data_IF_422751160370
#
_entry.id   IF_422751160370
#
_cell.length_a   1.000
_cell.length_b   1.000
_cell.length_c   1.000
_cell.angle_alpha   90.00
_cell.angle_beta   90.00
_cell.angle_gamma   90.00
#
_symmetry.space_group_name_H-M   'P 1'
#
loop_
_entity.id
_entity.type
_entity.pdbx_description
1 polymer ?
#
# COMPACT_ATOMS: atom_id res chain seq x y z
N UNK A 1 6.18 -12.05 -15.40
CA UNK A 1 6.69 -12.69 -14.10
C UNK A 1 6.04 -11.18 -12.96
N UNK A 2 5.78 -11.68 -12.21
CA UNK A 2 5.10 -10.71 -10.79
C UNK A 2 6.58 -10.10 -10.54
N UNK A 3 6.41 -8.40 -10.49
CA UNK A 3 7.27 -7.46 -9.79
C UNK A 3 7.22 -7.87 -8.30
N UNK A 4 6.19 -7.69 -7.78
CA UNK A 4 5.26 -7.61 -6.51
C UNK A 4 3.73 -8.37 -6.54
N UNK A 5 3.87 -8.97 -5.11
CA UNK A 5 2.06 -8.96 -4.94
C UNK A 5 1.58 -8.06 -4.36
N UNK A 6 2.15 -7.17 -3.85
CA UNK A 6 1.39 -5.86 -3.09
C UNK A 6 2.04 -5.05 -3.78
N UNK A 7 1.32 -3.50 -3.94
CA UNK A 7 1.66 -2.82 -4.31
C UNK A 7 1.14 -1.59 -3.21
N UNK A 8 2.58 -0.68 -2.80
CA UNK A 8 2.04 0.57 -1.58
C UNK A 8 1.39 1.72 -2.59
N UNK A 9 0.54 2.67 -2.28
CA UNK A 9 0.31 3.40 -2.52
C UNK A 9 -0.14 5.01 -1.54
N UNK A 10 -0.23 6.16 -1.81
CA UNK A 10 -0.13 6.86 -0.18
C UNK A 10 0.74 8.14 -1.11
N UNK A 11 0.26 9.33 -0.41
CA UNK A 11 0.59 10.50 -0.13
C UNK A 11 2.27 10.75 -0.19
N UNK A 12 3.02 11.85 -0.18
CA UNK A 12 4.41 11.33 0.17
C UNK A 12 4.24 11.95 1.68
N UNK A 13 5.23 11.12 2.70
CA UNK A 13 5.12 11.48 3.62
C UNK A 13 4.14 10.20 4.34
N UNK A 14 3.34 9.77 3.67
CA UNK A 14 2.20 8.79 4.48
C UNK A 14 2.64 7.05 5.03
N UNK A 15 3.93 7.80 5.14
CA UNK A 15 4.78 6.35 5.87
C UNK A 15 5.44 5.10 4.84
N UNK A 16 5.15 4.70 3.93
CA UNK A 16 5.34 4.18 2.48
C UNK A 16 7.03 3.25 2.88
N UNK A 17 7.74 4.19 3.01
CA UNK A 17 9.44 3.44 2.57
C UNK A 17 9.48 2.90 4.23
N UNK A 18 8.86 3.93 5.60
CA UNK A 18 8.94 3.28 7.22
C UNK A 18 8.58 2.15 6.85
N UNK A 19 6.93 1.88 6.64
CA UNK A 19 6.19 0.72 6.59
C UNK A 19 7.28 -0.70 5.82
N UNK A 20 7.80 -0.46 4.76
CA UNK A 20 8.54 -1.23 3.96
C UNK A 20 9.83 -1.80 4.76
N UNK A 21 10.18 -0.87 5.48
CA UNK A 21 11.44 -1.09 6.51
C UNK A 21 11.06 -2.38 7.33
N UNK A 22 9.95 -1.70 7.77
CA UNK A 22 9.23 -2.64 8.99
C UNK A 22 8.95 -3.65 8.76
N UNK A 23 8.42 -3.90 7.51
CA UNK A 23 7.70 -5.23 7.33
C UNK A 23 8.96 -6.33 6.33
N UNK A 24 10.16 -5.85 6.15
CA UNK A 24 11.04 -6.97 5.52
C UNK A 24 11.93 -7.49 6.10
N UNK A 25 11.85 -8.51 5.52
CA UNK A 25 12.53 -9.75 6.72
C UNK A 25 13.93 -9.55 6.49
N UNK A 26 14.47 -8.87 5.23
CA UNK A 26 16.08 -8.30 5.06
C UNK A 26 15.57 -6.73 4.98
N UNK A 27 16.80 -5.66 4.24
CA UNK A 27 17.21 -4.64 4.37
C UNK A 27 16.40 -4.69 2.55
N UNK A 28 15.28 -3.86 2.35
CA UNK A 28 14.74 -3.76 1.22
C UNK A 28 15.64 -2.91 0.59
N UNK A 29 15.53 -3.30 -1.13
CA UNK A 29 16.27 -3.31 -2.31
C UNK A 29 15.58 -2.46 -3.24
N UNK A 30 16.15 -1.38 -3.52
CA UNK A 30 16.28 -0.94 -4.91
C UNK A 30 16.57 -1.59 -6.77
N UNK A 31 15.24 -1.88 -6.89
CA UNK A 31 15.20 -2.84 -8.36
C UNK A 31 15.24 -1.83 -9.58
N UNK A 32 16.40 -2.42 -10.17
CA UNK A 32 16.50 -1.59 -11.36
C UNK A 32 16.26 -2.26 -12.96
N UNK A 33 15.05 -2.12 -13.33
CA UNK A 33 14.44 -2.05 -14.60
C UNK A 33 14.78 -1.81 -15.53
N UNK A 34 15.53 -2.29 -16.95
CA UNK A 34 15.93 -1.64 -18.01
C UNK A 34 14.86 -0.71 -18.88
N UNK A 35 13.83 -1.04 -18.47
CA UNK A 35 12.28 -0.62 -19.34
C UNK A 35 11.62 0.30 -18.55
N UNK A 36 12.20 0.82 -17.30
CA UNK A 36 11.60 1.89 -17.02
C UNK A 36 12.59 2.83 -16.38
N UNK A 37 12.39 4.05 -15.87
CA UNK A 37 13.51 4.75 -15.31
C UNK A 37 13.16 4.67 -13.21
N UNK A 38 11.76 4.48 -13.27
CA UNK A 38 11.22 4.46 -12.35
C UNK A 38 12.44 3.04 -11.54
N UNK A 39 12.74 3.29 -9.85
CA UNK A 39 13.19 2.45 -9.10
C UNK A 39 12.42 2.43 -7.77
N UNK A 40 11.68 1.03 -8.18
CA UNK A 40 10.67 0.66 -7.18
C UNK A 40 11.96 0.22 -5.90
N UNK A 41 11.32 -0.01 -4.46
CA UNK A 41 11.65 -0.23 -3.36
C UNK A 41 11.25 -1.45 -3.21
N UNK A 42 11.91 -2.86 -3.00
CA UNK A 42 10.99 -4.16 -2.85
C UNK A 42 11.30 -4.66 -1.51
N UNK A 43 10.70 -4.94 -0.96
CA UNK A 43 10.17 -5.65 0.60
C UNK A 43 9.87 -6.99 0.23
N UNK A 44 10.88 -7.73 1.06
CA UNK A 44 10.03 -9.47 0.91
C UNK A 44 9.88 -9.30 2.41
N UNK A 45 8.19 -9.91 2.69
CA UNK A 45 7.40 -10.07 4.21
C UNK A 45 7.41 -11.60 4.02
N UNK A 46 7.75 -11.93 5.66
CA UNK A 46 8.11 -13.62 6.03
C UNK A 46 6.59 -13.56 7.41
N UNK A 47 5.87 -14.37 7.16
CA UNK A 47 4.89 -13.79 8.51
C UNK A 47 4.06 -15.49 8.56
N UNK A 48 4.14 -16.39 9.72
CA UNK A 48 3.79 -17.77 9.82
C UNK A 48 3.89 -18.59 8.42
N UNK A 49 5.53 -18.74 8.35
CA UNK A 49 5.56 -19.25 7.10
C UNK A 49 5.35 -19.13 5.56
N UNK A 50 4.48 -18.32 5.47
CA UNK A 50 4.73 -17.69 3.76
C UNK A 50 4.87 -16.39 4.11
N UNK A 51 5.16 -16.00 3.05
CA UNK A 51 5.74 -15.13 2.41
C UNK A 51 5.17 -14.00 1.18
N UNK A 52 5.46 -12.87 0.82
CA UNK A 52 4.91 -11.97 -0.15
C UNK A 52 6.01 -10.99 -0.11
N UNK A 53 5.97 -10.03 -1.18
CA UNK A 53 6.79 -9.31 -2.01
C UNK A 53 6.19 -8.00 -1.84
N UNK A 54 6.23 -7.06 -1.79
CA UNK A 54 5.75 -5.90 -1.68
C UNK A 54 6.79 -4.30 -2.22
N UNK A 55 6.12 -3.95 -2.86
CA UNK A 55 6.87 -2.79 -3.91
C UNK A 55 6.19 -1.11 -3.77
N UNK A 56 7.26 -0.19 -2.80
CA UNK A 56 7.03 1.20 -3.11
C UNK A 56 7.23 1.45 -4.21
N UNK A 57 7.08 2.11 -4.85
CA UNK A 57 7.11 2.72 -5.97
C UNK A 57 7.06 4.00 -6.59
N UNK A 58 8.24 4.84 -5.96
CA UNK A 58 8.43 6.23 -5.60
C UNK A 58 8.17 6.71 -7.17
N UNK A 59 6.92 8.00 -7.08
CA UNK A 59 6.55 8.82 -8.23
C UNK A 59 5.35 8.44 -8.57
N UNK A 60 4.58 7.26 -8.55
CA UNK A 60 3.29 6.57 -8.90
C UNK A 60 2.20 7.82 -9.36
N UNK A 61 2.30 8.30 -7.84
CA UNK A 61 1.22 9.21 -8.00
C UNK A 61 1.99 10.62 -8.23
N UNK A 62 2.81 10.75 -7.82
CA UNK A 62 3.67 12.31 -7.32
C UNK A 62 3.56 12.86 -8.95
N UNK A 63 3.97 11.82 -9.92
CA UNK A 63 4.43 12.45 -11.04
C UNK A 63 3.05 12.37 -12.45
N UNK A 64 1.90 11.53 -11.75
CA UNK A 64 0.49 11.47 -12.12
C UNK A 64 0.28 12.71 -13.39
N UNK A 65 -0.08 13.50 -12.55
CA UNK A 65 0.05 15.19 -13.19
C UNK A 65 0.71 15.88 -13.82
N UNK A 66 2.44 15.58 -14.09
CA UNK A 66 3.21 15.97 -15.17
C UNK A 66 2.85 15.39 -16.50
N UNK A 67 2.05 14.39 -16.95
CA UNK A 67 2.18 13.56 -17.77
C UNK A 67 3.19 13.18 -18.99
N UNK A 68 4.11 12.94 -17.73
CA UNK A 68 5.63 12.04 -18.01
C UNK A 68 5.26 10.93 -17.93
N UNK A 69 4.40 10.50 -19.47
CA UNK A 69 4.06 8.82 -19.26
C UNK A 69 4.95 7.95 -18.82
N UNK A 70 4.81 7.37 -17.34
CA UNK A 70 5.54 6.30 -16.38
C UNK A 70 5.42 5.11 -17.43
N UNK A 71 6.55 4.64 -18.23
CA UNK A 71 6.40 3.74 -19.37
C UNK A 71 5.45 2.70 -19.35
N UNK A 72 4.69 2.29 -20.22
CA UNK A 72 3.40 1.59 -20.22
C UNK A 72 3.64 0.45 -19.50
N UNK A 73 4.96 -0.02 -19.74
CA UNK A 73 5.67 -1.35 -19.66
C UNK A 73 5.29 -1.72 -18.01
N UNK A 74 5.82 -0.41 -17.38
CA UNK A 74 6.20 -0.57 -15.97
C UNK A 74 4.73 -1.08 -15.09
N UNK A 75 3.81 -0.34 -15.80
CA UNK A 75 2.60 0.13 -15.35
C UNK A 75 1.81 -1.13 -15.43
N UNK A 76 1.88 -2.06 -16.68
CA UNK A 76 1.83 -3.03 -16.39
C UNK A 76 1.88 -4.38 -15.19
N UNK A 77 2.75 -4.28 -14.76
CA UNK A 77 3.47 -4.81 -13.79
C UNK A 77 2.68 -4.54 -12.11
N UNK A 78 2.72 -2.94 -12.63
CA UNK A 78 1.53 -2.89 -10.69
C UNK A 78 0.12 -3.34 -11.69
N UNK A 79 -0.37 -3.36 -12.58
CA UNK A 79 -1.75 -3.90 -13.02
C UNK A 79 -1.70 -5.88 -12.27
N UNK A 80 -0.27 -6.23 -12.14
CA UNK A 80 -0.21 -7.69 -11.80
C UNK A 80 -0.33 -7.64 -10.44
N UNK A 81 -0.01 -6.71 -9.66
CA UNK A 81 0.20 -6.85 -8.26
C UNK A 81 -1.79 -7.12 -7.92
N UNK A 82 -1.38 -8.12 -6.78
CA UNK A 82 -2.80 -8.66 -6.42
C UNK A 82 -3.38 -7.50 -5.76
N UNK A 83 -2.47 -7.09 -4.72
CA UNK A 83 -3.70 -5.73 -3.75
C UNK A 83 -2.85 -5.09 -4.08
N UNK A 84 -3.33 -3.73 -3.50
CA UNK A 84 -3.05 -2.47 -3.07
C UNK A 84 -3.06 -1.98 -1.26
N UNK A 85 -2.15 -1.39 -0.84
CA UNK A 85 -2.09 -1.10 0.66
C UNK A 85 -2.06 0.52 0.35
N UNK A 86 -3.18 0.96 0.50
CA UNK A 86 -3.50 2.65 0.78
C UNK A 86 -3.10 2.85 2.06
N UNK A 87 -1.89 3.54 2.32
CA UNK A 87 -0.84 4.23 3.24
C UNK A 87 -2.09 5.71 3.43
N UNK A 88 -2.61 6.18 4.41
CA UNK A 88 -2.58 7.42 5.45
C UNK A 88 -2.34 7.56 6.71
N UNK A 89 -1.39 9.09 6.14
CA UNK A 89 -1.09 9.57 7.38
C UNK A 89 -1.94 9.83 8.47
N UNK A 90 -2.25 9.26 9.56
CA UNK A 90 -3.43 9.52 10.48
C UNK A 90 -3.08 10.89 11.34
N UNK A 91 -2.12 11.79 11.30
CA UNK A 91 -1.18 12.95 11.93
C UNK A 91 -1.91 13.98 11.01
N UNK A 92 -2.29 13.55 9.40
CA UNK A 92 -2.71 14.63 8.50
C UNK A 92 -4.28 15.32 9.11
N UNK A 93 -4.17 16.94 8.78
CA UNK A 93 -5.29 17.56 9.49
C UNK A 93 -6.76 16.92 8.23
N UNK A 94 -6.51 16.81 7.30
CA UNK A 94 -7.45 16.63 6.32
C UNK A 94 -7.17 15.00 5.56
N UNK A 95 -7.65 13.64 6.50
CA UNK A 95 -7.39 12.86 6.28
C UNK A 95 -8.52 12.41 5.25
N UNK A 96 -9.32 13.04 4.78
CA UNK A 96 -10.72 12.85 3.89
C UNK A 96 -9.90 13.11 2.30
N UNK A 97 -9.40 14.26 2.71
CA UNK A 97 -8.90 14.88 1.30
C UNK A 97 -7.36 14.08 0.96
N UNK A 98 -6.60 13.57 1.72
CA UNK A 98 -5.26 12.83 1.47
C UNK A 98 -6.25 11.35 0.73
N UNK A 99 -7.16 11.06 1.27
CA UNK A 99 -8.19 9.40 0.96
C UNK A 99 -8.49 9.74 -0.84
N UNK A 100 -9.10 11.05 -0.91
CA UNK A 100 -10.10 11.33 -2.10
C UNK A 100 -8.66 11.28 -3.82
N UNK A 101 -7.29 12.53 -3.05
CA UNK A 101 -6.55 12.32 -4.04
C UNK A 101 -6.14 11.24 -4.42
N UNK A 102 -5.56 10.02 -3.53
CA UNK A 102 -5.15 8.91 -4.27
C UNK A 102 -5.89 8.25 -4.71
N UNK A 103 -7.44 8.19 -4.00
CA UNK A 103 -8.71 7.43 -5.19
C UNK A 103 -9.05 8.03 -7.14
N UNK A 104 -8.54 9.68 -6.90
CA UNK A 104 -8.67 10.14 -8.05
C UNK A 104 -7.83 9.57 -8.42
N UNK A 105 -6.49 9.74 -8.41
CA UNK A 105 -5.25 9.74 -8.96
C UNK A 105 -4.90 8.07 -9.67
N UNK A 106 -5.43 7.22 -8.73
CA UNK A 106 -5.84 6.01 -9.47
C UNK A 106 -6.65 5.46 -10.29
N UNK A 107 -7.81 6.42 -9.95
CA UNK A 107 -8.83 6.38 -11.32
C UNK A 107 -8.49 6.72 -12.38
N UNK A 108 -7.61 8.08 -12.55
CA UNK A 108 -7.30 8.60 -13.63
C UNK A 108 -6.45 7.70 -14.07
N UNK A 109 -5.61 6.92 -13.65
CA UNK A 109 -4.34 6.59 -14.00
C UNK A 109 -5.07 5.21 -15.07
N UNK A 110 -5.82 4.12 -14.21
CA UNK A 110 -6.28 2.96 -15.21
C UNK A 110 -7.37 2.57 -14.08
N UNK A 111 -8.10 2.38 -15.00
CA UNK A 111 -9.43 1.30 -13.89
C UNK A 111 -9.15 -0.25 -13.52
N UNK A 112 -8.13 -0.80 -13.88
CA UNK A 112 -7.71 -1.94 -13.58
C UNK A 112 -6.98 -2.27 -12.13
N UNK A 113 -6.07 -1.15 -12.27
CA UNK A 113 -5.33 -0.87 -11.09
C UNK A 113 -6.17 0.23 -9.67
N UNK A 114 -7.42 0.57 -10.20
CA UNK A 114 -8.41 0.97 -9.29
C UNK A 114 -9.26 0.32 -8.97
N UNK A 115 -9.73 -0.76 -9.79
CA UNK A 115 -10.99 -1.80 -8.98
C UNK A 115 -9.98 -2.96 -8.68
N UNK A 116 -8.67 -2.83 -8.10
CA UNK A 116 -7.80 -3.93 -7.21
C UNK A 116 -8.66 -4.19 -5.81
N UNK A 117 -8.74 -5.26 -5.61
CA UNK A 117 -8.32 -5.25 -4.06
C UNK A 117 -7.62 -4.47 -3.24
N UNK A 118 -8.33 -3.47 -2.49
CA UNK A 118 -7.22 -2.39 -1.49
C UNK A 118 -7.30 -2.62 -0.12
N UNK A 119 -6.83 -2.85 0.55
CA UNK A 119 -6.51 -2.01 2.43
C UNK A 119 -6.06 -0.75 2.66
N UNK A 120 -7.28 0.08 3.32
CA UNK A 120 -6.61 0.91 4.02
C UNK A 120 -6.26 1.05 5.14
N UNK A 121 -4.94 1.40 5.15
CA UNK A 121 -3.89 1.48 6.39
C UNK A 121 -3.37 2.81 6.97
N UNK A 122 -4.00 2.98 7.97
CA UNK A 122 -3.66 4.31 8.82
C UNK A 122 -2.10 4.07 9.65
N UNK A 123 -1.46 5.15 9.26
CA UNK A 123 -0.39 5.01 9.90
C UNK A 123 0.38 5.92 11.03
N UNK A 124 1.40 6.01 11.73
CA UNK A 124 1.65 6.91 12.49
C UNK A 124 0.94 6.92 13.79
N UNK A 125 0.18 6.23 14.07
CA UNK A 125 -0.91 6.16 15.19
C UNK A 125 0.30 5.94 16.48
N UNK A 126 0.94 5.89 16.93
CA UNK A 126 2.03 5.82 18.12
C UNK A 126 2.17 7.78 18.28
N UNK A 127 1.50 8.31 17.58
CA UNK A 127 1.81 9.94 18.12
C UNK A 127 0.18 10.42 18.50
N UNK A 128 -0.67 9.24 18.70
CA UNK A 128 -1.84 9.77 19.20
C UNK A 128 -1.96 8.87 20.99
N UNK A 129 -2.38 8.86 21.94
CA UNK A 129 -3.00 8.06 22.91
C UNK A 129 -4.51 7.11 22.56
N UNK A 130 -4.77 6.63 22.79
CA UNK A 130 -5.75 5.88 22.74
C UNK A 130 -6.80 5.88 22.86
N UNK A 131 -7.23 6.85 23.68
CA UNK A 131 -8.39 7.93 23.91
C UNK A 131 -8.55 8.89 22.36
N UNK A 132 -7.53 9.40 22.27
CA UNK A 132 -7.36 10.76 20.89
C UNK A 132 -7.53 9.57 19.54
N UNK A 133 -6.77 8.83 19.48
CA UNK A 133 -6.95 7.66 18.28
C UNK A 133 -8.49 6.93 18.08
N UNK A 134 -9.35 6.84 19.04
CA UNK A 134 -10.67 6.55 19.18
C UNK A 134 -11.38 7.45 18.90
N UNK A 135 -11.35 8.82 19.22
CA UNK A 135 -12.11 9.88 18.90
C UNK A 135 -11.48 10.08 17.04
N UNK A 136 -10.41 10.38 16.46
CA UNK A 136 -10.20 10.39 15.01
C UNK A 136 -11.26 9.17 14.62
N UNK A 137 -11.38 8.13 14.66
CA UNK A 137 -11.68 6.77 14.22
C UNK A 137 -12.99 7.28 14.07
N UNK A 138 -13.73 7.79 15.09
CA UNK A 138 -15.12 8.23 15.49
C UNK A 138 -15.31 9.26 14.26
N UNK A 139 -14.92 9.97 13.99
CA UNK A 139 -14.89 11.39 12.88
C UNK A 139 -14.50 10.84 11.57
N UNK A 140 -13.82 9.97 11.37
CA UNK A 140 -13.41 9.54 9.76
C UNK A 140 -14.79 9.08 9.23
N UNK A 141 -15.32 10.18 8.36
CA UNK A 141 -16.89 10.69 8.02
C UNK A 141 -16.54 9.87 6.19
N UNK A 142 -17.21 8.77 5.73
CA UNK A 142 -16.83 9.15 4.03
C UNK A 142 -16.18 7.86 3.56
N UNK A 143 -15.71 7.11 4.67
CA UNK A 143 -14.33 5.82 4.15
C UNK A 143 -15.19 4.99 5.01
N UNK A 144 -15.35 3.73 4.11
CA UNK A 144 -15.60 2.98 4.76
C UNK A 144 -14.18 1.90 5.47
N UNK A 145 -14.20 1.74 6.53
CA UNK A 145 -13.45 1.47 7.90
C UNK A 145 -13.62 -0.14 8.15
N UNK A 146 -14.27 -0.55 7.67
CA UNK A 146 -14.65 -2.40 7.74
C UNK A 146 -13.26 -2.91 7.80
N UNK A 147 -12.80 -3.04 6.91
CA UNK A 147 -11.07 -3.82 6.33
C UNK A 147 -9.87 -2.94 7.03
N UNK A 148 -9.96 -1.73 7.38
CA UNK A 148 -8.91 -0.91 7.62
C UNK A 148 -8.31 -0.94 8.51
N UNK A 149 -7.05 -1.07 8.73
CA UNK A 149 -5.76 -0.99 9.82
C UNK A 149 -5.39 0.26 10.14
N UNK A 150 -5.48 0.29 11.45
CA UNK A 150 -4.67 1.58 12.24
C UNK A 150 -3.07 0.57 12.56
N UNK A 151 -2.11 1.45 12.51
CA UNK A 151 -0.62 0.68 12.52
C UNK A 151 0.26 2.06 12.92
N UNK A 152 1.30 1.21 13.50
CA UNK A 152 2.46 1.97 14.00
C UNK A 152 3.75 1.24 13.17
N UNK A 153 4.38 1.90 12.21
CA UNK A 153 5.88 1.00 11.63
C UNK A 153 6.88 1.41 12.68
N UNK A 154 6.35 2.59 13.46
CA UNK A 154 7.62 2.43 14.65
C UNK A 154 7.76 1.86 15.85
N UNK A 155 6.30 1.36 16.58
CA UNK A 155 6.42 -0.16 17.43
C UNK A 155 6.01 -0.72 17.42
N UNK A 156 5.67 -0.91 15.72
CA UNK A 156 5.31 -2.20 15.76
C UNK A 156 3.71 -2.51 15.33
N UNK A 157 2.80 -1.50 16.32
CA UNK A 157 1.40 -2.10 16.51
C UNK A 157 0.76 -2.64 15.44
N UNK A 158 -0.26 -3.45 15.59
CA UNK A 158 -1.23 -3.87 14.92
C UNK A 158 -0.25 -4.48 13.32
N UNK A 159 1.10 -4.37 13.36
CA UNK A 159 2.09 -5.05 11.61
C UNK A 159 1.48 -6.35 11.44
N UNK A 160 1.68 -7.06 12.83
CA UNK A 160 1.42 -8.69 11.96
C UNK A 160 0.12 -9.05 11.61
N UNK A 161 -1.03 -7.71 12.30
CA UNK A 161 -2.46 -8.36 11.70
C UNK A 161 -1.91 -8.12 10.47
N UNK A 162 -2.03 -6.84 10.05
CA UNK A 162 -1.70 -6.53 8.38
C UNK A 162 -1.00 -7.55 7.72
N UNK A 163 -0.24 -7.85 8.27
CA UNK A 163 0.79 -8.56 7.38
C UNK A 163 0.15 -10.37 7.16
N UNK A 164 -0.94 -10.55 7.87
CA UNK A 164 -1.67 -12.00 8.05
C UNK A 164 -2.97 -11.84 7.56
N UNK A 165 -3.30 -10.55 7.11
CA UNK A 165 -4.68 -10.30 5.97
C UNK A 165 -4.00 -10.11 4.68
N UNK A 166 -3.03 -9.44 4.56
CA UNK A 166 -2.73 -9.86 3.23
C UNK A 166 -2.43 -11.28 2.84
N UNK A 167 -1.44 -11.93 3.74
CA UNK A 167 -1.16 -13.13 3.29
C UNK A 167 -2.54 -14.05 3.15
N UNK A 168 -3.67 -13.77 4.00
CA UNK A 168 -5.06 -14.78 3.57
C UNK A 168 -5.44 -13.79 2.31
N UNK A 169 -5.61 -13.05 1.94
CA UNK A 169 -6.13 -12.10 0.85
C UNK A 169 -5.64 -13.06 -0.70
N UNK A 170 -3.86 -12.37 -0.37
CA UNK A 170 -3.16 -13.13 -1.80
C UNK A 170 -3.08 -14.97 -2.47
N UNK A 171 -3.86 -15.71 -0.85
CA UNK A 171 -3.41 -17.06 -0.91
C UNK A 171 -5.18 -17.16 -1.65
N UNK A 172 -6.26 -16.78 -0.84
CA UNK A 172 -7.35 -16.67 -1.18
C UNK A 172 -7.91 -16.57 -3.20
N UNK A 173 -7.32 -15.58 -3.62
CA UNK A 173 -6.74 -15.29 -5.52
C UNK A 173 -5.73 -16.55 -5.88
N UNK A 174 -4.92 -17.74 -5.28
CA UNK A 174 -4.83 -18.49 -5.96
C UNK A 174 -5.23 -19.57 -5.93
N UNK A 175 -6.21 -19.41 -5.14
CA UNK A 175 -7.14 -21.22 -4.89
C UNK A 175 -8.15 -21.31 -6.11
N UNK A 176 -8.55 -19.70 -6.21
CA UNK A 176 -9.36 -19.30 -7.28
C UNK A 176 -8.82 -19.43 -8.88
N UNK A 177 -7.81 -19.29 -8.53
CA UNK A 177 -7.02 -19.77 -10.37
C UNK A 177 -6.30 -20.79 -10.37
N UNK A 178 -5.80 -21.34 -9.22
CA UNK A 178 -6.30 -23.19 -9.51
C UNK A 178 -7.22 -24.32 -9.55
N UNK A 179 -8.70 -23.59 -9.55
CA UNK A 179 -9.95 -24.40 -10.20
C UNK A 179 -10.87 -23.97 -11.02
N UNK A 180 -9.98 -23.18 -12.12
CA UNK A 180 -9.74 -22.77 -13.43
C UNK A 180 -9.18 -23.07 -14.73
#
# INVERSE_FOLDING_TARGET
KLIADVGLVGLPNAGKSTFLSKISSSRPKIADYPFTTLYPNLGVNRTDDKEFVVADIPGLIEDAHIGKGLGHKFLGHIERCKILLHLIDITNKNIMESFQVIENELKAYNEKVYNKDQILVFTKCDAFNEKKLNDIKKNINGINLENAFFISSVTGFNIDSLCRKVNEMINYDKEKDDDN
#
